data_IF_117121614293
#
_entry.id   IF_117121614293
#
_cell.length_a   1.000
_cell.length_b   1.000
_cell.length_c   1.000
_cell.angle_alpha   90.00
_cell.angle_beta   90.00
_cell.angle_gamma   90.00
#
_symmetry.space_group_name_H-M   'P 1'
#
loop_
_entity.id
_entity.type
_entity.pdbx_description
1 polymer ?
#
# COMPACT_ATOMS: atom_id res chain seq x y z
N UNK A 1 -3.14 -13.86 39.72
CA UNK A 1 -2.72 -12.75 39.21
C UNK A 1 -2.76 -12.41 38.15
N UNK A 2 -3.31 -11.68 37.14
CA UNK A 2 -3.04 -11.38 35.55
C UNK A 2 -1.86 -10.28 35.70
N UNK A 3 -1.32 -10.47 34.61
CA UNK A 3 -0.28 -9.69 33.94
C UNK A 3 -0.55 -9.29 32.21
N UNK A 4 -0.49 -7.91 32.71
CA UNK A 4 -0.79 -7.43 31.17
C UNK A 4 0.67 -6.49 30.55
N UNK A 5 0.96 -6.54 29.46
CA UNK A 5 1.87 -6.56 28.66
C UNK A 5 1.64 -5.70 27.65
N UNK A 6 2.18 -4.09 27.23
CA UNK A 6 2.20 -3.59 26.22
C UNK A 6 3.46 -3.55 25.59
N UNK A 7 2.93 -3.54 24.22
CA UNK A 7 4.19 -3.75 23.33
C UNK A 7 3.99 -2.98 22.11
N UNK A 8 4.56 -1.96 21.41
CA UNK A 8 4.80 -0.67 20.80
C UNK A 8 6.53 -0.86 19.81
N UNK A 9 6.12 -0.72 18.61
CA UNK A 9 7.34 -0.57 18.02
C UNK A 9 7.25 0.80 17.06
N UNK A 10 8.56 1.23 16.57
CA UNK A 10 8.68 2.31 15.66
C UNK A 10 9.94 1.69 14.74
N UNK A 11 9.75 2.31 13.15
CA UNK A 11 10.86 2.26 12.32
C UNK A 11 12.02 3.64 12.21
N UNK A 12 11.38 4.59 13.20
CA UNK A 12 12.35 6.09 13.66
C UNK A 12 13.22 5.87 14.76
N UNK A 13 12.36 5.39 16.15
CA UNK A 13 13.34 5.59 17.03
C UNK A 13 12.82 4.85 18.36
N UNK A 14 13.16 4.02 19.29
CA UNK A 14 12.91 3.76 20.49
C UNK A 14 11.99 4.24 20.74
N UNK A 15 12.43 5.79 21.08
CA UNK A 15 11.65 7.05 21.93
C UNK A 15 10.20 7.08 21.70
N UNK A 16 10.46 7.15 19.90
CA UNK A 16 9.35 7.15 18.76
C UNK A 16 8.20 5.60 19.65
N UNK A 17 8.50 4.88 19.77
CA UNK A 17 8.00 3.49 20.04
C UNK A 17 7.30 3.45 21.47
N UNK A 18 8.06 4.56 22.32
CA UNK A 18 7.52 4.25 23.79
C UNK A 18 6.06 5.71 23.51
N UNK A 19 5.85 6.80 22.80
CA UNK A 19 5.11 7.96 22.04
C UNK A 19 3.92 6.77 21.32
N UNK A 20 4.25 6.00 20.95
CA UNK A 20 3.32 5.33 20.23
C UNK A 20 2.33 4.54 21.17
N UNK A 21 3.00 3.70 22.21
CA UNK A 21 2.08 2.70 23.29
C UNK A 21 1.47 3.79 23.97
N UNK A 22 1.72 4.89 24.42
CA UNK A 22 1.47 6.40 25.04
C UNK A 22 0.24 6.50 24.64
N UNK A 23 0.67 6.90 23.38
CA UNK A 23 -0.81 7.15 22.82
C UNK A 23 -2.11 6.45 22.32
N UNK A 24 -1.68 5.08 22.52
CA UNK A 24 -2.29 4.21 21.77
C UNK A 24 -2.73 3.30 23.06
N UNK A 25 -2.46 3.11 23.71
CA UNK A 25 -2.89 2.26 24.97
C UNK A 25 -2.95 2.92 26.18
N UNK A 26 -2.13 3.66 26.74
CA UNK A 26 -2.32 4.28 27.92
C UNK A 26 -3.70 4.44 28.44
N UNK A 27 -3.72 4.34 29.74
CA UNK A 27 -5.29 4.35 30.76
C UNK A 27 -6.41 3.37 29.82
N UNK A 28 -6.13 2.60 28.99
CA UNK A 28 -7.25 1.57 28.07
C UNK A 28 -7.17 0.14 29.30
N UNK A 29 -7.43 -0.29 28.95
CA UNK A 29 -8.13 -2.11 29.49
C UNK A 29 -8.01 -2.89 28.13
N UNK A 30 -7.53 -3.90 27.84
CA UNK A 30 -7.67 -4.92 27.30
C UNK A 30 -8.65 -5.05 26.68
N UNK A 31 -9.90 -5.38 27.39
CA UNK A 31 -11.19 -5.12 27.08
C UNK A 31 -11.15 -3.61 26.33
N UNK A 32 -11.21 -2.85 26.45
CA UNK A 32 -11.35 -1.20 25.98
C UNK A 32 -10.66 -1.59 24.18
N UNK A 33 -9.81 -2.07 24.40
CA UNK A 33 -8.77 -2.24 23.29
C UNK A 33 -9.59 -3.14 22.46
N UNK A 34 -9.70 -4.34 22.77
CA UNK A 34 -10.80 -5.39 21.44
C UNK A 34 -11.71 -4.58 21.02
N UNK A 35 -12.49 -3.57 22.05
CA UNK A 35 -13.71 -3.19 21.73
C UNK A 35 -12.94 -1.71 20.60
N UNK A 36 -12.58 -1.18 20.65
CA UNK A 36 -12.20 -0.11 20.17
C UNK A 36 -11.57 -0.79 18.56
N UNK A 37 -10.59 -1.96 18.81
CA UNK A 37 -10.31 -2.59 17.27
C UNK A 37 -11.50 -3.17 16.76
N UNK A 38 -12.52 -3.66 17.22
CA UNK A 38 -13.93 -4.16 16.67
C UNK A 38 -14.90 -3.37 15.98
N UNK A 39 -14.52 -2.18 16.59
CA UNK A 39 -15.50 -1.21 16.16
C UNK A 39 -14.98 -0.51 14.95
N UNK A 40 -13.37 -0.61 14.51
CA UNK A 40 -12.59 0.24 13.52
C UNK A 40 -13.16 -0.80 12.09
N UNK A 41 -12.79 -2.07 12.58
CA UNK A 41 -12.86 -3.11 11.51
C UNK A 41 -14.50 -3.05 11.05
N UNK A 42 -15.51 -3.04 12.03
CA UNK A 42 -17.17 -2.71 11.61
C UNK A 42 -16.97 -1.82 10.85
N UNK A 43 -16.67 -0.55 11.40
CA UNK A 43 -16.61 0.61 10.44
C UNK A 43 -16.28 0.03 8.69
N UNK A 44 -14.93 -0.21 8.81
CA UNK A 44 -14.66 -0.59 7.88
C UNK A 44 -15.21 -1.53 6.77
N UNK A 45 -15.66 -2.61 7.49
CA UNK A 45 -16.49 -4.10 7.05
C UNK A 45 -18.01 -3.38 6.11
N UNK A 46 -18.53 -2.46 7.09
CA UNK A 46 -19.71 -2.07 6.54
C UNK A 46 -19.72 -1.08 5.78
N UNK A 47 -18.96 -0.67 5.00
CA UNK A 47 -19.04 0.06 3.90
C UNK A 47 -19.43 -0.62 2.10
N UNK A 48 -19.22 -1.90 2.60
CA UNK A 48 -19.97 -2.96 1.49
C UNK A 48 -20.83 -3.67 2.60
N UNK A 49 -22.26 -3.53 2.20
CA UNK A 49 -23.68 -4.37 3.15
C UNK A 49 -24.35 -4.95 2.08
N UNK A 50 -24.42 -6.56 2.26
CA UNK A 50 -24.99 -8.08 1.59
C UNK A 50 -26.76 -7.41 2.09
N UNK A 51 -27.54 -6.89 1.66
CA UNK A 51 -28.95 -6.44 1.79
C UNK A 51 -29.78 -7.82 1.86
N UNK A 52 -29.21 -8.88 0.92
CA UNK A 52 -30.26 -9.94 0.60
C UNK A 52 -29.05 -11.35 0.56
N UNK A 53 -29.15 -11.91 1.81
CA UNK A 53 -28.38 -13.03 1.40
C UNK A 53 -29.11 -14.64 1.22
N UNK A 54 -30.24 -14.16 0.85
CA UNK A 54 -31.14 -15.51 0.91
C UNK A 54 -31.32 -15.96 1.96
N UNK A 55 -32.25 -17.23 2.17
CA UNK A 55 -32.68 -17.94 3.38
C UNK A 55 -31.72 -18.02 4.44
N UNK A 56 -32.18 -18.07 5.69
CA UNK A 56 -31.06 -18.55 6.92
C UNK A 56 -30.89 -19.61 6.90
N UNK A 57 -30.06 -19.78 6.19
CA UNK A 57 -29.37 -21.69 6.51
C UNK A 57 -28.02 -21.54 6.82
N UNK A 58 -26.81 -22.42 7.14
CA UNK A 58 -25.78 -22.68 7.03
C UNK A 58 -25.10 -22.61 5.90
N UNK A 59 -25.52 -22.64 4.90
CA UNK A 59 -24.99 -22.48 3.53
C UNK A 59 -24.72 -21.00 3.50
N UNK A 60 -26.09 -20.11 3.85
CA UNK A 60 -25.83 -18.35 3.40
C UNK A 60 -24.80 -18.08 4.50
N UNK A 61 -24.71 -18.30 5.86
CA UNK A 61 -24.03 -17.94 6.78
C UNK A 61 -22.47 -18.46 6.41
N UNK A 62 -22.24 -19.19 6.14
CA UNK A 62 -21.20 -19.58 5.46
C UNK A 62 -20.51 -18.87 4.27
N UNK A 63 -21.65 -18.28 3.30
CA UNK A 63 -20.96 -17.01 2.24
C UNK A 63 -20.82 -15.74 2.22
N UNK A 64 -21.68 -15.75 3.39
CA UNK A 64 -21.58 -14.21 4.60
C UNK A 64 -19.67 -13.98 4.88
N UNK A 65 -19.46 -15.44 5.63
CA UNK A 65 -18.12 -15.70 6.42
C UNK A 65 -17.33 -15.56 5.10
N UNK A 66 -17.22 -16.19 4.28
CA UNK A 66 -16.45 -16.04 3.22
C UNK A 66 -16.36 -14.62 2.51
N UNK A 67 -16.91 -14.11 2.57
CA UNK A 67 -17.11 -12.94 2.26
C UNK A 67 -16.43 -11.65 2.68
N UNK A 68 -16.55 -11.74 3.99
CA UNK A 68 -16.68 -10.73 4.90
C UNK A 68 -14.78 -11.29 5.32
N UNK A 69 -14.60 -12.42 5.54
CA UNK A 69 -13.01 -12.77 5.65
C UNK A 69 -12.11 -12.09 4.08
N UNK A 70 -12.58 -12.35 3.12
CA UNK A 70 -12.09 -11.86 1.80
C UNK A 70 -12.05 -10.49 1.92
N UNK A 71 -13.15 -9.90 2.47
CA UNK A 71 -12.83 -8.27 2.54
C UNK A 71 -11.61 -7.83 3.36
N UNK A 72 -12.04 -8.52 4.65
CA UNK A 72 -10.91 -8.35 5.67
C UNK A 72 -9.50 -8.12 4.82
N UNK A 73 -9.17 -9.13 4.30
CA UNK A 73 -8.12 -9.84 3.71
C UNK A 73 -7.49 -8.80 2.68
N UNK A 74 -8.46 -7.82 1.99
CA UNK A 74 -8.28 -7.39 0.71
C UNK A 74 -7.88 -5.64 1.88
N UNK A 75 -8.21 -5.32 2.82
CA UNK A 75 -7.96 -4.36 3.78
C UNK A 75 -6.36 -4.10 3.93
N UNK A 76 -5.62 -5.26 4.77
CA UNK A 76 -4.77 -5.24 4.93
C UNK A 76 -3.55 -4.34 4.70
N UNK A 77 -3.68 -4.53 3.36
CA UNK A 77 -2.92 -4.21 2.67
C UNK A 77 -2.77 -3.41 1.30
N UNK A 78 -2.07 -2.19 0.58
CA UNK A 78 -0.48 -1.64 1.50
C UNK A 78 -0.74 -1.21 3.23
N UNK A 79 0.27 -1.61 3.86
CA UNK A 79 0.39 -1.23 4.88
C UNK A 79 1.14 0.37 5.36
N UNK A 80 0.68 0.96 6.47
CA UNK A 80 1.64 2.39 6.58
C UNK A 80 2.45 1.80 7.26
N UNK A 81 3.20 2.84 6.88
CA UNK A 81 5.13 2.73 7.65
C UNK A 81 4.83 4.36 8.54
N UNK A 82 4.26 5.24 8.69
CA UNK A 82 4.33 6.31 8.74
C UNK A 82 3.52 6.13 10.58
N UNK A 83 4.07 7.24 11.36
CA UNK A 83 3.82 7.21 12.48
C UNK A 83 3.58 8.80 13.12
N UNK A 84 2.57 8.78 13.49
CA UNK A 84 2.29 10.35 14.59
C UNK A 84 3.62 10.96 15.61
N UNK A 85 4.79 12.16 15.12
CA UNK A 85 5.47 12.36 16.16
C UNK A 85 4.92 13.56 16.30
N UNK A 86 5.99 14.22 17.15
CA UNK A 86 5.08 15.87 17.43
C UNK A 86 5.70 16.71 16.76
N UNK A 87 6.15 16.72 15.51
CA UNK A 87 6.51 17.68 14.47
C UNK A 87 5.08 16.96 13.20
N UNK A 88 4.22 16.18 13.13
CA UNK A 88 3.43 15.96 12.50
C UNK A 88 3.27 14.14 11.91
N UNK A 89 2.89 13.70 10.94
CA UNK A 89 3.07 12.44 10.22
C UNK A 89 4.53 12.76 9.43
N UNK A 90 5.23 11.32 9.82
CA UNK A 90 6.23 10.83 9.65
C UNK A 90 6.65 9.56 9.35
N UNK A 91 7.60 9.15 8.67
CA UNK A 91 7.87 7.75 8.16
C UNK A 91 9.31 7.34 8.01
N UNK A 92 9.64 6.61 8.14
CA UNK A 92 11.49 6.41 8.24
C UNK A 92 11.47 5.72 6.28
N UNK A 93 11.80 6.33 5.65
CA UNK A 93 11.86 5.83 4.27
C UNK A 93 13.10 4.49 3.82
N UNK A 94 12.53 3.12 3.49
CA UNK A 94 13.00 2.41 3.35
C UNK A 94 13.71 2.24 1.77
N UNK A 95 13.74 3.12 1.00
CA UNK A 95 14.80 3.70 -0.02
C UNK A 95 15.40 4.35 -0.24
N UNK A 96 15.56 5.81 1.18
CA UNK A 96 16.65 6.69 1.18
C UNK A 96 17.33 6.68 2.39
N UNK A 97 16.46 5.95 3.58
CA UNK A 97 16.99 5.40 4.84
C UNK A 97 16.72 6.69 5.75
N UNK A 98 16.10 7.79 5.79
CA UNK A 98 15.96 8.89 5.88
C UNK A 98 14.36 8.97 6.40
N UNK A 99 14.27 9.99 7.72
CA UNK A 99 12.91 10.38 8.05
C UNK A 99 12.30 11.41 7.51
N UNK A 100 11.31 11.06 6.76
CA UNK A 100 10.41 12.26 5.89
C UNK A 100 9.11 12.35 6.01
N UNK A 101 8.86 13.57 5.97
CA UNK A 101 7.55 13.92 6.24
C UNK A 101 7.03 12.86 5.65
N UNK A 102 5.19 13.29 5.97
CA UNK A 102 4.04 12.64 5.28
C UNK A 102 3.83 11.19 5.06
N UNK A 103 2.99 10.48 4.53
CA UNK A 103 2.74 9.33 4.32
C UNK A 103 3.49 8.28 3.88
N UNK A 104 3.76 7.04 4.49
CA UNK A 104 4.66 6.05 4.25
C UNK A 104 3.99 4.97 3.88
N UNK A 105 3.98 4.01 3.11
CA UNK A 105 3.03 2.54 2.75
C UNK A 105 4.42 1.91 2.22
N UNK A 106 3.70 0.48 2.27
CA UNK A 106 4.82 -0.61 1.88
C UNK A 106 3.98 -1.88 2.14
N UNK A 107 4.67 -2.82 1.82
CA UNK A 107 4.07 -4.14 1.50
C UNK A 107 3.18 -4.75 0.50
N UNK A 108 3.64 -4.36 -0.77
CA UNK A 108 2.57 -4.26 -1.65
C UNK A 108 3.45 -4.63 -3.06
N UNK A 109 2.63 -5.58 -4.00
CA UNK A 109 2.90 -6.17 -4.97
C UNK A 109 2.15 -5.71 -6.58
N UNK A 110 2.26 -4.56 -6.46
CA UNK A 110 1.62 -3.94 -7.71
C UNK A 110 0.54 -5.00 -9.04
N UNK A 111 2.01 -5.78 -9.08
CA UNK A 111 1.64 -7.08 -10.45
C UNK A 111 0.23 -7.54 -9.67
N UNK A 112 0.14 -7.40 -8.55
CA UNK A 112 -0.80 -8.30 -7.82
C UNK A 112 -2.25 -7.48 -7.76
N UNK A 113 -1.81 -6.39 -7.52
CA UNK A 113 -3.17 -5.87 -6.68
C UNK A 113 -3.99 -4.84 -7.54
N UNK A 114 -3.13 -4.29 -8.89
CA UNK A 114 -3.51 -3.31 -9.59
C UNK A 114 -5.23 -3.48 -10.08
N UNK A 115 -5.55 -5.42 -10.20
CA UNK A 115 -6.31 -5.72 -11.13
C UNK A 115 -7.81 -5.85 -9.75
N UNK A 116 -7.41 -6.10 -8.58
CA UNK A 116 -8.98 -6.16 -7.83
C UNK A 116 -8.44 -4.88 -6.42
N UNK A 117 -7.54 -4.72 -5.84
CA UNK A 117 -7.77 -4.54 -4.29
C UNK A 117 -7.81 -2.92 -4.99
N UNK A 118 -6.58 -2.46 -5.25
CA UNK A 118 -6.61 -0.88 -5.83
C UNK A 118 -8.36 -0.70 -6.61
N UNK A 119 -8.98 -1.13 -7.35
CA UNK A 119 -9.87 -0.89 -7.83
C UNK A 119 -10.93 -1.04 -6.95
N UNK A 120 -11.04 -2.34 -5.66
CA UNK A 120 -11.99 -1.84 -4.78
C UNK A 120 -11.98 -0.59 -3.75
N UNK A 121 -10.58 -0.08 -3.89
CA UNK A 121 -10.39 1.01 -2.87
C UNK A 121 -10.76 2.26 -3.69
N UNK A 122 -10.50 2.50 -4.47
CA UNK A 122 -11.54 3.65 -5.91
C UNK A 122 -12.88 3.62 -6.22
N UNK A 123 -13.26 2.46 -5.65
CA UNK A 123 -15.04 2.23 -5.04
C UNK A 123 -15.31 2.75 -3.85
N UNK A 124 -14.83 1.90 -3.09
CA UNK A 124 -15.79 1.77 -1.44
C UNK A 124 -14.71 2.52 -0.24
N UNK A 125 -13.55 3.00 -0.79
CA UNK A 125 -12.89 3.66 0.14
C UNK A 125 -11.70 4.35 -0.89
N UNK A 126 -12.26 5.06 -1.00
CA UNK A 126 -11.66 6.39 -2.26
C UNK A 126 -10.13 7.06 -0.99
N UNK A 127 -11.05 7.63 0.40
CA UNK A 127 -9.75 8.45 1.16
C UNK A 127 -8.37 7.39 1.65
N UNK A 128 -8.82 6.06 1.80
CA UNK A 128 -7.58 5.23 1.99
C UNK A 128 -6.46 5.14 0.52
N UNK A 129 -7.36 5.21 -0.51
CA UNK A 129 -6.73 5.39 -1.88
C UNK A 129 -5.62 6.73 -2.29
N UNK A 130 -6.63 7.70 -1.36
CA UNK A 130 -6.01 9.05 -1.61
C UNK A 130 -4.11 8.76 -1.22
N UNK A 131 -4.91 8.40 0.28
CA UNK A 131 -3.68 8.17 1.13
C UNK A 131 -2.51 7.29 0.86
N UNK A 132 -2.90 6.07 0.29
CA UNK A 132 -1.51 5.35 -0.16
C UNK A 132 -0.93 5.80 -1.57
N UNK A 133 -1.73 6.63 -2.90
CA UNK A 133 -1.16 7.14 -3.69
C UNK A 133 -0.40 7.92 -2.45
N UNK A 134 -0.82 9.20 -2.21
CA UNK A 134 -0.10 9.64 -1.57
C UNK A 134 1.55 9.41 -0.85
N UNK A 135 1.19 8.62 -0.48
CA UNK A 135 2.93 7.55 0.15
C UNK A 135 3.47 6.91 -0.66
N UNK A 136 2.90 6.48 -1.65
CA UNK A 136 3.61 5.71 -3.20
C UNK A 136 4.68 6.56 -3.83
N UNK A 137 4.18 8.51 -3.69
CA UNK A 137 4.57 9.52 -4.59
C UNK A 137 5.70 10.13 -3.49
N UNK A 138 5.75 9.86 -2.20
CA UNK A 138 6.55 9.99 -1.49
C UNK A 138 7.83 8.60 -1.08
N UNK A 139 7.27 7.38 -1.65
CA UNK A 139 8.47 6.95 -2.06
C UNK A 139 9.40 6.79 -3.30
N UNK A 140 8.14 7.46 -4.75
CA UNK A 140 8.79 8.18 -5.55
C UNK A 140 10.47 9.33 -5.24
N UNK A 141 9.67 9.81 -4.95
CA UNK A 141 10.55 11.20 -4.58
C UNK A 141 11.60 11.41 -3.58
N UNK A 142 11.88 9.65 -2.06
CA UNK A 142 12.81 9.42 -1.91
C UNK A 142 13.64 8.48 -2.67
N UNK A 143 12.80 7.35 -3.57
CA UNK A 143 13.77 6.55 -4.29
C UNK A 143 14.03 6.60 -5.58
N UNK A 144 13.60 8.21 -6.42
CA UNK A 144 13.21 7.79 -7.42
C UNK A 144 12.74 7.30 -8.94
N UNK A 145 12.04 6.30 -8.15
CA UNK A 145 11.39 5.73 -9.05
C UNK A 145 10.19 4.59 -8.43
N UNK A 146 8.64 4.43 -9.01
CA UNK A 146 7.73 3.67 -8.27
C UNK A 146 8.77 2.08 -7.58
N UNK A 147 7.66 2.15 -6.85
CA UNK A 147 8.47 0.18 -6.53
C UNK A 147 7.47 -0.33 -7.61
N UNK A 148 7.68 -2.06 -7.84
CA UNK A 148 7.31 -2.60 -8.47
C UNK A 148 6.79 -3.67 -7.24
N UNK A 149 7.15 -3.83 -6.45
CA UNK A 149 6.97 -4.88 -4.94
C UNK A 149 8.22 -4.01 -4.15
N UNK A 150 7.25 -4.09 -3.01
CA UNK A 150 7.66 -2.89 -1.98
C UNK A 150 7.45 -3.98 -0.91
N UNK A 151 8.85 -4.18 0.09
CA UNK A 151 9.10 -5.05 1.19
C UNK A 151 9.95 -4.54 2.01
N UNK A 152 10.54 -3.59 2.80
CA UNK A 152 9.52 -2.45 2.55
C UNK A 152 9.71 -1.90 2.02
N UNK A 153 11.44 -1.67 1.57
CA UNK A 153 11.78 -1.11 0.03
C UNK A 153 11.55 -1.47 -1.13
N UNK A 154 12.45 -1.40 -2.39
CA UNK A 154 12.53 -2.36 -3.64
C UNK A 154 12.77 -3.36 -3.48
N UNK A 155 12.00 -4.47 -4.06
CA UNK A 155 12.48 -5.64 -4.05
C UNK A 155 11.84 -6.27 -6.12
N UNK A 156 13.62 -6.83 -6.13
CA UNK A 156 13.17 -7.64 -7.17
C UNK A 156 12.04 -9.18 -7.26
N UNK A 157 10.75 -8.44 -7.18
CA UNK A 157 9.83 -9.28 -7.94
C UNK A 157 8.95 -8.82 -8.62
N UNK A 158 8.57 -9.84 -9.86
CA UNK A 158 7.11 -9.82 -10.38
C UNK A 158 8.02 -8.74 -11.70
N UNK A 159 6.75 -8.25 -12.89
CA UNK A 159 6.99 -7.48 -13.50
C UNK A 159 6.19 -6.59 -13.45
N UNK A 160 6.70 -5.67 -14.76
CA UNK A 160 5.29 -4.39 -15.38
C UNK A 160 5.59 -3.05 -14.23
N UNK A 161 5.28 -1.90 -14.52
CA UNK A 161 5.25 -1.05 -13.40
C UNK A 161 3.92 -0.50 -13.24
N UNK A 162 3.04 -1.49 -12.69
CA UNK A 162 1.20 -1.64 -12.62
C UNK A 162 1.17 -0.32 -11.37
N UNK A 163 2.25 0.16 -11.15
CA UNK A 163 1.99 1.41 -10.02
C UNK A 163 1.22 2.45 -11.14
N UNK A 164 1.57 2.42 -12.46
CA UNK A 164 0.76 3.75 -13.76
C UNK A 164 -0.52 3.26 -13.54
N UNK A 165 -0.97 1.87 -13.58
CA UNK A 165 -2.42 1.66 -13.56
C UNK A 165 -3.12 2.26 -12.33
N UNK A 166 -2.48 2.15 -11.02
CA UNK A 166 -3.23 2.52 -9.97
C UNK A 166 -3.35 4.04 -9.97
N UNK A 167 -2.22 4.65 -10.07
CA UNK A 167 -2.39 6.21 -10.51
C UNK A 167 -3.33 6.53 -11.46
N UNK A 168 -3.16 6.20 -12.48
CA UNK A 168 -3.96 6.41 -13.79
C UNK A 168 -5.68 6.36 -13.20
N UNK A 169 -5.83 5.08 -12.17
CA UNK A 169 -7.29 4.64 -11.85
C UNK A 169 -7.75 5.50 -10.91
N UNK A 170 -6.90 6.54 -10.56
CA UNK A 170 -7.22 6.99 -8.98
C UNK A 170 -7.57 8.41 -9.86
N UNK A 171 -6.21 9.35 -10.59
CA UNK A 171 -6.45 10.56 -11.18
C UNK A 171 -8.13 10.75 -12.56
N UNK A 172 -8.57 9.04 -12.87
CA UNK A 172 -9.62 9.24 -13.92
C UNK A 172 -11.01 9.29 -13.33
N UNK A 173 -10.45 8.71 -11.85
CA UNK A 173 -11.92 8.95 -10.83
C UNK A 173 -11.87 9.59 -10.08
N UNK A 174 -11.43 10.89 -10.31
CA UNK A 174 -11.19 12.04 -9.97
C UNK A 174 -10.95 12.07 -8.08
N UNK A 175 -10.53 10.85 -7.61
CA UNK A 175 -9.27 10.94 -6.42
C UNK A 175 -8.04 12.14 -5.86
N UNK A 176 -8.49 12.72 -4.88
CA UNK A 176 -7.87 13.95 -5.11
C UNK A 176 -7.14 13.84 -3.46
N UNK A 177 -6.22 14.60 -2.94
CA UNK A 177 -5.55 14.34 -2.00
C UNK A 177 -4.37 14.14 -1.85
N UNK A 178 -3.28 13.63 -3.39
CA UNK A 178 -2.21 13.86 -4.09
C UNK A 178 -2.00 14.83 -5.01
N UNK A 179 -0.69 14.33 -4.81
CA UNK A 179 0.13 15.44 -5.89
C UNK A 179 0.08 14.86 -7.32
N UNK A 180 -1.05 15.45 -8.23
CA UNK A 180 -0.99 14.68 -9.34
C UNK A 180 0.21 15.07 -10.33
N UNK A 181 0.34 16.24 -10.55
CA UNK A 181 1.70 16.15 -11.19
C UNK A 181 2.95 15.49 -11.03
N UNK A 182 3.22 15.26 -9.43
CA UNK A 182 4.28 14.35 -9.32
C UNK A 182 3.87 12.97 -9.49
N UNK A 183 2.42 12.81 -9.71
CA UNK A 183 1.72 11.22 -10.19
C UNK A 183 2.14 10.96 -11.63
N UNK A 184 1.77 12.20 -12.46
CA UNK A 184 2.50 12.13 -13.59
C UNK A 184 3.82 11.97 -13.94
N UNK A 185 4.53 13.08 -13.21
CA UNK A 185 6.01 12.52 -13.40
C UNK A 185 6.36 10.94 -12.92
N UNK A 186 6.40 10.71 -12.20
CA UNK A 186 6.31 9.32 -11.58
C UNK A 186 6.16 8.18 -13.04
N UNK A 187 4.63 8.27 -13.37
CA UNK A 187 4.26 7.72 -14.49
C UNK A 187 4.63 7.75 -15.72
N UNK A 188 5.33 8.90 -16.02
CA UNK A 188 6.16 9.11 -17.43
C UNK A 188 7.77 8.88 -17.16
N UNK A 189 8.41 8.82 -15.89
CA UNK A 189 9.29 8.13 -15.54
C UNK A 189 9.41 6.81 -15.69
N UNK A 190 8.35 6.26 -15.44
CA UNK A 190 8.17 4.39 -15.39
C UNK A 190 8.09 4.13 -16.50
N UNK A 191 7.53 4.75 -17.61
CA UNK A 191 7.31 4.91 -18.77
C UNK A 191 8.31 4.87 -20.15
N UNK A 192 8.92 5.77 -19.81
CA UNK A 192 9.70 6.58 -20.71
C UNK A 192 11.29 6.63 -20.37
N UNK A 193 11.98 6.60 -19.02
CA UNK A 193 13.12 6.49 -18.73
C UNK A 193 13.74 5.30 -18.51
N UNK A 194 14.78 5.02 -18.89
CA UNK A 194 15.68 3.59 -18.74
C UNK A 194 16.42 3.58 -17.43
N UNK A 195 15.96 2.75 -16.86
CA UNK A 195 16.42 2.63 -15.13
C UNK A 195 17.91 2.04 -15.37
N UNK A 196 19.02 3.03 -15.02
CA UNK A 196 20.38 2.61 -15.40
C UNK A 196 21.13 1.47 -14.74
N UNK A 197 20.34 0.79 -13.31
CA UNK A 197 20.74 0.37 -12.98
C UNK A 197 20.48 -1.17 -12.75
N UNK A 198 21.14 -2.21 -12.95
CA UNK A 198 20.91 -3.68 -12.62
C UNK A 198 19.72 -4.95 -12.80
N UNK A 199 19.62 -4.36 -11.54
CA UNK A 199 17.93 -4.59 -11.16
C UNK A 199 16.84 -4.58 -12.12
N UNK A 200 15.78 -5.27 -11.58
CA UNK A 200 14.63 -5.21 -12.38
C UNK A 200 13.61 -4.63 -11.01
N UNK A 201 13.82 -4.25 -9.80
CA UNK A 201 13.13 -3.94 -8.87
C UNK A 201 12.55 -2.70 -9.21
N UNK A 202 12.81 -1.71 -10.17
CA UNK A 202 12.87 -0.44 -10.41
C UNK A 202 12.53 -0.42 -12.17
N UNK A 203 11.25 0.46 -12.42
CA UNK A 203 11.38 1.11 -14.15
C UNK A 203 11.24 -0.44 -14.87
N UNK A 204 10.69 -0.16 -15.97
CA UNK A 204 10.61 -0.99 -17.29
C UNK A 204 12.26 -1.89 -17.90
N UNK A 205 11.91 -3.09 -17.03
CA UNK A 205 13.18 -4.01 -17.88
C UNK A 205 12.73 -3.94 -19.04
N UNK A 206 14.38 -3.57 -19.58
CA UNK A 206 14.58 -3.78 -22.03
C UNK A 206 13.38 -2.60 -22.16
N UNK A 207 13.38 -1.56 -21.50
CA UNK A 207 12.85 -0.75 -22.05
C UNK A 207 13.25 0.00 -23.65
N UNK A 208 14.36 -0.24 -23.45
CA UNK A 208 15.46 0.07 -24.68
C UNK A 208 15.20 -0.46 -25.83
N UNK A 209 15.13 -1.56 -25.41
CA UNK A 209 14.44 -2.55 -26.82
C UNK A 209 13.06 -2.63 -27.33
N UNK A 210 11.98 -2.21 -26.03
CA UNK A 210 10.54 -2.11 -26.28
C UNK A 210 10.62 -0.94 -27.22
N UNK A 211 11.45 0.16 -27.28
CA UNK A 211 11.39 1.53 -28.11
C UNK A 211 11.67 1.56 -29.49
N UNK A 212 12.97 0.68 -29.78
CA UNK A 212 12.89 0.31 -31.12
C UNK A 212 12.43 -0.97 -31.58
N UNK A 213 11.62 -2.07 -31.02
CA UNK A 213 10.85 -3.19 -31.64
C UNK A 213 9.58 -3.28 -31.53
N UNK A 214 9.23 -2.46 -30.49
CA UNK A 214 7.56 -2.31 -30.06
C UNK A 214 7.31 -3.59 -29.52
N UNK A 215 7.92 -4.50 -28.91
CA UNK A 215 7.59 -5.59 -28.10
C UNK A 215 8.70 -6.18 -27.50
N UNK A 216 8.82 -7.10 -26.43
CA UNK A 216 9.83 -7.22 -25.67
C UNK A 216 10.73 -7.97 -26.20
N UNK A 217 11.68 -8.03 -26.44
CA UNK A 217 12.66 -9.34 -26.99
C UNK A 217 13.20 -10.01 -25.88
N UNK A 218 13.37 -11.23 -26.02
CA UNK A 218 14.54 -12.23 -25.34
C UNK A 218 15.78 -12.05 -25.88
N UNK A 219 16.45 -11.19 -25.24
CA UNK A 219 17.86 -11.63 -25.83
C UNK A 219 18.71 -12.71 -25.34
N UNK A 220 17.68 -13.68 -24.49
CA UNK A 220 18.35 -14.75 -24.32
C UNK A 220 18.27 -15.99 -25.54
N UNK A 221 18.18 -15.62 -26.85
CA UNK A 221 18.73 -16.60 -28.30
C UNK A 221 20.22 -15.82 -28.50
N UNK A 222 20.43 -15.14 -28.01
CA UNK A 222 22.10 -14.58 -28.81
C UNK A 222 22.88 -15.53 -28.29
N UNK A 223 22.90 -16.39 -27.50
CA UNK A 223 24.24 -16.87 -26.82
C UNK A 223 23.76 -18.47 -27.15
N UNK A 224 23.97 -18.81 -28.69
CA UNK A 224 24.34 -20.60 -28.33
C UNK A 224 25.28 -20.36 -29.88
#
# INVERSE_FOLDING_TARGET
>A
QELEIHIGTSFISAAQALRAVDAEVKGKTFDDLVSEGRDAWRKLLRKVEVLDAGPATAATFRRLEVFYTSLYRALLFPRRLDEETPTGIRHWSPYSGQVMAGIGVSDNGFWDTFRTVYPLLSIAYPKQLSNFVAGWLNSFEAGGWLPKWASPGYRDSMIGTFADVVLADAIVKNISGFDIDLAWQAMYKDSYEVYPGKDSARGKKGLDVYKELQWGGSTACDSR
#
